data_IF_525961559156
#
_entry.id   IF_525961559156
#
_cell.length_a   1.000
_cell.length_b   1.000
_cell.length_c   1.000
_cell.angle_alpha   90.00
_cell.angle_beta   90.00
_cell.angle_gamma   90.00
#
_symmetry.space_group_name_H-M   'P 1'
#
loop_
_entity.id
_entity.type
_entity.pdbx_description
1 polymer ?
#
# COMPACT_ATOMS: atom_id res chain seq x y z
N UNK A 1 3.86 -9.81 -6.16
CA UNK A 1 4.87 -9.95 -7.47
C UNK A 1 6.16 -9.57 -6.89
N UNK A 2 6.59 -8.11 -6.61
CA UNK A 2 7.36 -7.54 -5.96
C UNK A 2 9.04 -8.06 -4.95
N UNK A 3 7.43 -8.18 -4.01
CA UNK A 3 8.51 -8.80 -2.75
C UNK A 3 8.78 -10.42 -2.64
N UNK A 4 7.92 -10.56 -3.48
CA UNK A 4 8.60 -12.27 -3.78
C UNK A 4 9.56 -12.29 -5.30
N UNK A 5 9.81 -11.93 -5.75
CA UNK A 5 11.29 -11.69 -6.93
C UNK A 5 11.82 -11.21 -6.34
N UNK A 6 12.09 -10.17 -5.08
CA UNK A 6 13.66 -9.75 -4.41
C UNK A 6 13.83 -10.62 -3.51
N UNK A 7 12.94 -11.56 -2.95
CA UNK A 7 12.95 -12.63 -1.57
C UNK A 7 14.02 -14.36 -2.69
N UNK A 8 13.19 -14.00 -3.69
CA UNK A 8 13.83 -15.76 -4.36
C UNK A 8 14.78 -15.13 -5.02
N UNK A 9 15.43 -13.98 -5.49
CA UNK A 9 16.82 -13.01 -6.20
C UNK A 9 17.49 -13.69 -5.24
N UNK A 10 17.26 -12.91 -3.85
CA UNK A 10 18.32 -12.82 -2.68
C UNK A 10 18.50 -14.41 -2.65
N UNK A 11 17.50 -15.29 -2.38
CA UNK A 11 17.66 -16.83 -1.79
C UNK A 11 18.99 -17.49 -2.80
N UNK A 12 18.29 -17.37 -4.35
CA UNK A 12 18.70 -17.60 -5.50
C UNK A 12 20.23 -17.55 -5.96
N UNK A 13 20.28 -16.77 -5.75
CA UNK A 13 21.97 -15.67 -5.85
C UNK A 13 22.64 -15.43 -4.76
N UNK A 14 23.24 -16.11 -3.51
CA UNK A 14 23.84 -15.99 -2.80
C UNK A 14 23.34 -14.57 -2.14
N UNK A 15 22.00 -14.33 -1.74
CA UNK A 15 21.96 -13.00 -1.37
C UNK A 15 22.05 -11.76 -1.45
N UNK A 16 22.59 -11.86 -3.07
CA UNK A 16 22.91 -10.78 -4.03
C UNK A 16 21.34 -10.31 -4.41
N UNK A 17 21.27 -9.09 -4.07
CA UNK A 17 19.59 -8.73 -5.04
C UNK A 17 20.12 -8.27 -6.95
N UNK A 18 19.65 -9.02 -7.83
CA UNK A 18 19.12 -9.43 -9.27
C UNK A 18 18.04 -9.45 -9.47
N UNK A 19 17.35 -8.83 -8.35
CA UNK A 19 15.51 -9.20 -9.34
C UNK A 19 15.48 -8.16 -10.48
N UNK A 20 14.72 -8.12 -11.44
CA UNK A 20 14.50 -7.24 -12.31
C UNK A 20 13.41 -6.31 -12.08
N UNK A 21 12.67 -6.40 -11.01
CA UNK A 21 12.03 -5.61 -10.25
C UNK A 21 12.51 -4.75 -9.32
N UNK A 22 13.45 -3.66 -9.42
CA UNK A 22 14.62 -3.33 -8.41
C UNK A 22 14.26 -1.54 -8.14
N UNK A 23 13.90 -0.87 -6.92
CA UNK A 23 13.73 0.11 -6.43
C UNK A 23 15.51 1.03 -6.76
N UNK A 24 16.37 0.59 -7.24
CA UNK A 24 17.45 1.46 -7.20
C UNK A 24 17.43 2.52 -8.24
N UNK A 25 17.94 3.78 -7.05
CA UNK A 25 17.90 4.37 -7.76
C UNK A 25 16.65 5.18 -8.55
N UNK A 26 15.53 5.03 -8.12
CA UNK A 26 14.04 5.06 -8.55
C UNK A 26 13.63 6.10 -7.72
N UNK A 27 12.55 7.17 -8.02
CA UNK A 27 11.20 7.71 -7.29
C UNK A 27 10.09 6.17 -6.95
N UNK A 28 10.36 6.02 -6.14
CA UNK A 28 9.08 4.81 -5.57
C UNK A 28 7.98 4.88 -4.98
N UNK A 29 6.78 5.07 -5.46
CA UNK A 29 5.27 5.64 -4.60
C UNK A 29 4.88 3.63 -4.47
N UNK A 30 4.58 3.42 -3.32
CA UNK A 30 3.57 2.80 -2.38
C UNK A 30 2.16 3.35 -2.11
N UNK A 31 1.13 2.75 -3.14
CA UNK A 31 0.23 2.79 -2.81
C UNK A 31 -1.17 1.88 -1.88
N UNK A 32 -1.62 2.37 -0.72
CA UNK A 32 -1.95 1.47 0.46
C UNK A 32 -0.81 1.21 1.12
N UNK A 33 -1.60 0.87 2.43
CA UNK A 33 -0.61 1.12 3.79
C UNK A 33 -0.63 -0.19 3.96
N UNK A 34 -0.67 -0.94 5.83
CA UNK A 34 -0.41 -2.36 6.07
C UNK A 34 0.85 -3.11 5.92
N UNK A 35 1.57 -4.32 6.52
CA UNK A 35 1.94 -5.03 6.71
C UNK A 35 2.98 -5.27 4.98
N UNK A 36 2.12 -5.28 3.79
CA UNK A 36 2.95 -5.69 2.73
C UNK A 36 3.40 -4.06 2.67
N UNK A 37 2.52 -3.03 2.43
CA UNK A 37 3.34 -1.97 2.15
C UNK A 37 4.46 -1.39 3.27
N UNK A 38 4.45 -1.66 4.05
CA UNK A 38 5.81 -1.05 5.10
C UNK A 38 6.63 -2.44 4.24
N UNK A 39 6.26 -3.67 3.82
CA UNK A 39 7.45 -4.14 3.04
C UNK A 39 7.95 -4.21 2.41
N UNK A 40 7.18 -2.89 1.52
CA UNK A 40 7.69 -2.59 -0.17
C UNK A 40 8.71 -1.36 0.24
N UNK A 41 8.28 -0.47 1.67
CA UNK A 41 9.04 0.57 1.53
C UNK A 41 10.48 -0.03 2.12
N UNK A 42 10.40 -1.07 2.75
CA UNK A 42 11.51 -1.23 3.71
C UNK A 42 13.04 -2.08 2.31
N UNK A 43 12.36 -2.36 1.44
CA UNK A 43 12.55 -3.46 0.58
C UNK A 43 13.21 -2.14 -0.31
N UNK A 44 12.54 -1.02 -0.74
CA UNK A 44 12.78 -0.40 -1.64
C UNK A 44 14.41 0.47 -1.28
N UNK A 45 14.27 0.96 0.32
CA UNK A 45 15.03 1.57 0.74
C UNK A 45 16.48 0.51 0.45
N UNK A 46 16.27 -0.89 1.20
CA UNK A 46 17.84 -1.54 1.09
C UNK A 46 18.05 -1.90 -0.69
N UNK A 47 17.19 -2.00 -1.61
CA UNK A 47 17.54 -1.57 -3.02
C UNK A 47 18.25 -0.64 -3.36
N UNK A 48 18.10 0.28 -2.43
CA UNK A 48 18.64 1.84 -2.59
C UNK A 48 17.78 2.93 -3.34
N UNK A 49 16.71 2.81 -3.34
CA UNK A 49 15.62 3.71 -3.94
C UNK A 49 15.72 5.59 -3.52
N UNK A 50 15.93 6.36 -4.65
CA UNK A 50 16.45 7.59 -4.53
C UNK A 50 15.02 8.48 -3.54
N UNK A 51 14.33 7.96 -3.34
CA UNK A 51 12.86 8.67 -2.70
C UNK A 51 12.01 7.54 -2.39
N UNK A 52 10.93 8.01 -1.29
CA UNK A 52 10.19 6.63 -1.02
C UNK A 52 9.01 7.51 -0.58
N UNK A 53 7.74 7.45 -1.03
CA UNK A 53 6.57 7.73 -1.00
C UNK A 53 5.37 6.62 -0.81
N UNK A 54 4.80 7.17 0.14
CA UNK A 54 3.47 6.18 0.48
C UNK A 54 2.08 7.06 0.97
N UNK A 55 1.02 6.49 -0.02
CA UNK A 55 -0.05 7.13 -0.62
C UNK A 55 -1.61 6.51 0.39
N UNK A 56 -1.87 6.82 1.34
CA UNK A 56 -3.03 6.46 2.01
C UNK A 56 -3.94 6.83 1.65
N UNK A 57 -5.27 6.10 1.73
CA UNK A 57 -6.12 6.95 1.18
C UNK A 57 -7.14 7.71 1.63
N UNK A 58 -6.96 7.29 3.42
CA UNK A 58 -7.96 7.56 4.53
C UNK A 58 -6.85 8.94 5.17
N UNK A 59 -7.44 9.47 6.18
CA UNK A 59 -6.70 10.38 6.91
C UNK A 59 -6.05 9.70 7.78
N UNK A 60 -4.93 10.02 8.15
CA UNK A 60 -4.11 10.01 9.48
C UNK A 60 -5.40 9.25 10.59
N UNK A 61 -4.30 8.03 11.21
CA UNK A 61 -5.06 7.57 12.40
C UNK A 61 -5.15 8.35 13.72
N UNK A 62 -5.88 8.24 14.21
CA UNK A 62 -5.44 9.32 15.71
C UNK A 62 -4.77 8.70 16.45
N UNK A 63 -3.29 9.19 17.50
CA UNK A 63 -2.51 8.56 18.27
C UNK A 63 -2.81 8.00 19.49
N UNK A 64 -4.27 7.93 20.20
CA UNK A 64 -5.30 6.96 20.75
C UNK A 64 -6.25 6.58 20.40
N UNK A 65 -6.74 5.36 20.88
CA UNK A 65 -8.13 5.03 20.72
C UNK A 65 -9.26 5.81 20.98
N UNK A 66 -9.95 5.98 19.95
CA UNK A 66 -11.34 6.89 19.77
C UNK A 66 -12.50 6.56 20.33
N UNK A 67 -13.63 6.78 21.13
CA UNK A 67 -14.42 6.27 21.72
C UNK A 67 -14.87 5.80 20.49
N UNK A 68 -15.37 6.10 19.16
CA UNK A 68 -16.33 4.93 18.01
C UNK A 68 -15.28 3.82 18.19
N UNK A 69 -14.08 3.14 18.47
CA UNK A 69 -13.03 2.03 18.12
C UNK A 69 -13.27 1.36 19.46
N UNK A 70 -14.11 0.99 20.76
CA UNK A 70 -13.45 0.33 21.96
C UNK A 70 -12.87 -0.84 22.16
N UNK A 71 -12.79 -0.89 22.84
CA UNK A 71 -12.21 -2.68 23.42
C UNK A 71 -13.57 -3.40 23.03
N UNK A 72 -13.16 -4.54 22.52
CA UNK A 72 -11.88 -5.25 22.07
C UNK A 72 -11.68 -5.25 20.45
N UNK A 73 -12.48 -4.36 19.71
CA UNK A 73 -12.17 -4.31 18.64
C UNK A 73 -10.37 -3.58 18.24
N UNK A 74 -10.29 -4.11 17.14
CA UNK A 74 -8.58 -3.95 16.63
C UNK A 74 -8.55 -2.37 16.80
N UNK A 75 -7.36 -1.78 17.48
CA UNK A 75 -7.14 -0.18 17.69
C UNK A 75 -6.69 0.28 16.55
N UNK A 76 -7.71 1.36 15.78
CA UNK A 76 -7.25 2.28 14.81
C UNK A 76 -7.13 3.36 15.72
N UNK A 77 -5.25 3.34 15.55
CA UNK A 77 -4.31 4.51 16.01
C UNK A 77 -3.16 4.45 15.07
N UNK A 78 -2.73 5.64 15.06
CA UNK A 78 -1.39 5.77 14.39
C UNK A 78 -0.10 4.90 14.71
N UNK A 79 0.50 4.19 13.79
CA UNK A 79 1.80 3.33 14.11
C UNK A 79 2.96 3.56 13.24
N UNK A 80 3.97 3.69 13.52
CA UNK A 80 4.85 3.58 12.89
C UNK A 80 5.58 1.90 12.59
N UNK A 81 5.92 1.77 11.70
CA UNK A 81 6.38 0.06 11.79
C UNK A 81 7.49 0.51 10.92
N UNK A 82 8.61 -0.68 11.22
CA UNK A 82 9.75 -0.64 10.69
C UNK A 82 10.29 0.09 9.69
N UNK A 83 9.33 -0.03 8.52
CA UNK A 83 9.77 0.55 7.25
C UNK A 83 9.52 1.99 6.70
N UNK A 84 8.83 2.66 7.97
CA UNK A 84 8.51 4.12 8.35
C UNK A 84 9.63 4.30 9.07
N UNK A 85 10.11 3.93 9.71
CA UNK A 85 11.11 4.05 10.47
C UNK A 85 12.74 4.37 10.02
N UNK A 86 12.56 3.65 9.02
CA UNK A 86 13.86 3.23 8.14
C UNK A 86 13.67 4.59 7.16
N UNK A 87 12.72 4.83 6.41
CA UNK A 87 12.51 5.58 5.57
C UNK A 87 12.66 7.22 6.21
N UNK A 88 12.25 7.31 7.40
CA UNK A 88 12.08 8.79 7.97
C UNK A 88 13.44 8.73 8.53
N UNK A 89 14.48 7.69 9.17
CA UNK A 89 15.82 8.06 9.24
C UNK A 89 16.61 7.72 7.59
N UNK A 90 16.01 7.79 7.01
CA UNK A 90 17.46 7.59 5.54
C UNK A 90 16.79 9.02 5.26
N UNK A 91 15.43 9.27 5.11
CA UNK A 91 15.14 10.73 4.24
C UNK A 91 14.63 11.99 4.82
N UNK A 92 14.84 11.75 6.51
CA UNK A 92 14.54 12.61 7.23
C UNK A 92 12.98 13.08 7.33
N UNK A 93 12.24 12.42 6.96
CA UNK A 93 10.71 12.63 7.15
C UNK A 93 9.78 11.32 6.90
N UNK A 94 8.55 11.01 7.34
CA UNK A 94 7.89 10.34 7.33
C UNK A 94 7.47 9.78 5.70
N UNK A 95 7.47 8.91 4.69
CA UNK A 95 7.03 8.34 3.59
C UNK A 95 5.68 9.05 3.43
N UNK A 96 4.67 8.77 4.55
CA UNK A 96 3.20 8.41 4.36
C UNK A 96 2.55 10.00 3.85
N UNK A 97 1.28 10.07 2.90
CA UNK A 97 1.04 10.98 2.41
C UNK A 97 -0.83 10.67 2.82
N UNK A 98 -1.05 11.00 3.40
CA UNK A 98 -2.28 10.93 3.63
C UNK A 98 -3.78 11.43 2.91
N UNK A 99 -4.69 11.09 2.44
CA UNK A 99 -6.05 11.37 2.16
C UNK A 99 -5.91 11.79 0.20
N UNK A 100 -4.99 11.01 0.09
CA UNK A 100 -5.05 10.87 -1.24
C UNK A 100 -5.61 10.05 -2.46
N UNK A 101 -6.00 10.35 -3.15
CA UNK A 101 -6.75 9.38 -4.70
C UNK A 101 -5.86 9.41 -5.58
N UNK A 102 -5.33 8.00 -6.21
CA UNK A 102 -4.62 7.91 -7.37
C UNK A 102 -5.95 8.56 -8.67
N UNK A 103 -5.61 9.63 -9.04
CA UNK A 103 -6.20 9.66 -10.61
C UNK A 103 -6.23 8.98 -12.23
N UNK A 104 -4.44 8.75 -12.25
CA UNK A 104 -3.87 8.13 -13.32
C UNK A 104 -2.35 7.50 -13.51
N UNK A 105 -2.04 6.96 -14.12
CA UNK A 105 -0.95 6.91 -14.34
C UNK A 105 -0.03 7.75 -15.16
N UNK A 106 1.30 8.36 -15.44
CA UNK A 106 1.98 9.07 -16.36
C UNK A 106 2.98 8.32 -17.22
N UNK A 107 2.87 7.85 -18.14
CA UNK A 107 3.87 6.99 -19.33
C UNK A 107 4.73 7.89 -20.02
N UNK A 108 6.15 7.25 -20.00
CA UNK A 108 7.05 7.53 -20.17
C UNK A 108 7.21 7.63 -22.01
N UNK A 109 7.71 8.21 -22.93
CA UNK A 109 7.68 7.66 -24.74
C UNK A 109 7.75 6.46 -24.72
N UNK A 110 8.59 5.55 -23.69
CA UNK A 110 8.81 4.08 -24.08
C UNK A 110 7.82 3.01 -23.45
N UNK A 111 6.58 3.91 -22.89
CA UNK A 111 5.43 2.80 -21.94
C UNK A 111 5.73 2.29 -20.88
N UNK A 112 6.78 3.08 -20.19
CA UNK A 112 7.07 2.64 -18.90
C UNK A 112 6.09 3.94 -17.62
N UNK A 113 5.95 3.75 -16.50
CA UNK A 113 5.83 4.40 -15.59
C UNK A 113 6.48 5.73 -15.70
N UNK A 114 6.21 6.73 -15.11
CA UNK A 114 7.20 8.09 -14.96
C UNK A 114 6.36 9.12 -14.37
N UNK A 115 5.25 8.90 -13.77
CA UNK A 115 4.71 9.75 -12.74
C UNK A 115 3.25 9.13 -12.55
N UNK A 116 2.50 9.95 -11.12
CA UNK A 116 1.11 9.70 -10.51
C UNK A 116 0.63 10.71 -10.83
N UNK A 117 -0.82 11.16 -11.33
CA UNK A 117 -1.89 12.18 -10.84
C UNK A 117 -2.35 11.59 -9.67
N UNK A 118 -2.53 12.63 -8.65
CA UNK A 118 -3.55 12.24 -7.50
C UNK A 118 -4.41 13.32 -6.94
N UNK A 119 -5.43 13.24 -6.65
CA UNK A 119 -6.28 14.44 -5.81
C UNK A 119 -6.15 14.08 -4.37
N UNK A 120 -6.92 15.06 -3.69
CA UNK A 120 -6.91 15.17 -2.02
C UNK A 120 -8.32 14.39 -1.99
N UNK A 121 -8.90 13.72 -1.18
CA UNK A 121 -9.91 13.08 -0.83
C UNK A 121 -10.64 13.57 0.95
N UNK A 122 -11.90 13.43 1.12
CA UNK A 122 -11.96 13.61 2.57
C UNK A 122 -13.13 12.33 2.49
N UNK A 123 -13.93 11.94 4.05
CA UNK A 123 -14.75 11.17 3.81
C UNK A 123 -16.06 12.19 4.56
N UNK A 124 -16.69 11.96 3.66
CA UNK A 124 -17.77 12.21 3.98
C UNK A 124 -19.40 11.67 4.54
N UNK A 125 -20.30 11.52 5.57
CA UNK A 125 -21.17 10.52 5.28
C UNK A 125 -20.97 9.40 4.80
N UNK A 126 -19.27 8.71 4.68
CA UNK A 126 -19.01 7.59 4.55
C UNK A 126 -18.46 7.27 3.10
N UNK A 127 -18.91 8.36 2.36
CA UNK A 127 -18.53 8.59 0.94
C UNK A 127 -17.30 9.26 0.82
N UNK A 128 -16.56 8.82 -0.06
CA UNK A 128 -14.99 9.86 -0.80
C UNK A 128 -15.28 10.72 -1.66
N UNK A 129 -15.13 11.81 -1.01
CA UNK A 129 -15.51 12.90 -1.92
C UNK A 129 -13.93 13.62 -2.39
N UNK A 130 -13.83 14.36 -3.99
CA UNK A 130 -12.14 14.76 -4.47
C UNK A 130 -12.81 16.56 -3.51
N UNK A 131 -11.47 16.61 -3.24
CA UNK A 131 -11.15 18.17 -3.07
C UNK A 131 -10.57 18.71 -4.83
N UNK A 132 -11.60 19.71 -4.83
CA UNK A 132 -11.18 20.55 -6.30
C UNK A 132 -10.50 21.22 -6.33
N UNK A 133 -9.54 21.16 -7.44
CA UNK A 133 -8.26 22.12 -7.09
C UNK A 133 -6.63 21.93 -6.09
N UNK A 134 -6.70 20.60 -6.03
CA UNK A 134 -5.87 19.94 -4.96
C UNK A 134 -5.40 18.82 -6.18
N UNK A 135 -5.54 18.56 -7.13
CA UNK A 135 -4.47 17.57 -8.43
C UNK A 135 -3.16 17.82 -8.34
N UNK A 136 -2.19 17.12 -7.94
CA UNK A 136 -0.82 16.78 -7.73
C UNK A 136 -0.20 15.57 -8.62
N UNK A 137 1.05 16.31 -9.64
CA UNK A 137 1.42 14.92 -9.75
C UNK A 137 2.82 14.74 -9.54
N UNK A 138 3.20 13.91 -9.17
CA UNK A 138 4.22 13.20 -8.47
C UNK A 138 5.05 11.90 -9.52
N UNK A 139 6.55 12.30 -9.49
CA UNK A 139 7.35 11.88 -10.34
C UNK A 139 7.33 10.15 -9.93
N UNK A 140 7.69 9.28 -10.58
CA UNK A 140 7.94 7.89 -9.81
C UNK A 140 8.03 6.98 -11.25
N UNK A 141 9.45 6.18 -10.90
CA UNK A 141 9.82 5.03 -12.03
C UNK A 141 9.53 3.95 -11.22
N UNK A 142 9.09 3.43 -9.83
CA UNK A 142 8.65 2.81 -9.64
C UNK A 142 6.90 2.63 -8.86
N UNK A 143 6.26 1.95 -8.99
CA UNK A 143 5.08 2.13 -8.46
C UNK A 143 4.39 0.67 -8.09
N UNK A 144 4.25 0.77 -6.21
CA UNK A 144 3.82 -0.56 -5.51
C UNK A 144 2.81 -0.59 -5.54
N UNK A 145 1.47 -1.47 -5.45
CA UNK A 145 0.31 -1.53 -5.61
C UNK A 145 -0.38 -2.53 -4.10
N UNK A 146 -0.66 -1.74 -2.94
CA UNK A 146 -0.54 -2.77 -1.24
C UNK A 146 -1.52 -2.43 -1.19
N UNK A 147 -2.48 -2.40 -1.50
CA UNK A 147 -4.39 -2.19 -1.75
C UNK A 147 -5.03 -3.16 -0.76
N UNK A 148 -4.42 -4.20 -0.21
CA UNK A 148 -4.91 -5.36 0.26
C UNK A 148 -5.12 -6.54 -0.56
N UNK A 149 -6.60 -7.52 -0.22
CA UNK A 149 -6.80 -8.24 -1.20
C UNK A 149 -8.60 -7.91 -1.54
N UNK A 150 -8.88 -8.93 -2.61
CA UNK A 150 -10.20 -8.57 -3.32
C UNK A 150 -11.13 -9.84 -2.49
N UNK A 151 -10.80 -10.92 -1.87
CA UNK A 151 -11.65 -12.05 -1.50
C UNK A 151 -10.47 -13.35 -1.38
N UNK A 152 -11.01 -13.93 -0.33
CA UNK A 152 -10.48 -15.55 -0.52
C UNK A 152 -10.61 -16.18 -1.82
N UNK A 153 -9.84 -17.45 -2.43
CA UNK A 153 -9.84 -17.90 -3.60
C UNK A 153 -11.16 -18.99 -2.88
N UNK A 154 -11.81 -18.72 -4.40
CA UNK A 154 -13.02 -19.33 -4.26
C UNK A 154 -13.25 -21.28 -4.86
N UNK A 155 -12.09 -21.40 -4.93
CA UNK A 155 -12.53 -22.80 -5.49
C UNK A 155 -12.54 -23.89 -4.45
N UNK A 156 -12.48 -23.92 -3.47
CA UNK A 156 -13.09 -24.66 -1.69
C UNK A 156 -14.58 -24.47 -1.76
N UNK A 157 -14.58 -23.13 -2.16
CA UNK A 157 -16.30 -22.91 -1.88
C UNK A 157 -17.01 -24.11 -2.98
N UNK A 158 -16.36 -24.25 -4.48
CA UNK A 158 -16.66 -24.18 -5.46
C UNK A 158 -16.93 -26.22 -5.26
N UNK A 159 -15.65 -26.86 -4.99
CA UNK A 159 -15.80 -27.92 -4.41
C UNK A 159 -16.62 -28.50 -3.36
N UNK A 160 -16.59 -27.69 -2.26
CA UNK A 160 -17.15 -28.28 -0.95
C UNK A 160 -19.20 -27.26 -0.80
N UNK A 161 -19.24 -26.86 -1.92
CA UNK A 161 -21.01 -26.23 -2.11
C UNK A 161 -21.19 -25.47 -0.48
N UNK A 162 -19.72 -24.45 -0.07
CA UNK A 162 -20.08 -23.17 0.79
C UNK A 162 -20.80 -21.97 -0.23
N UNK A 163 -21.73 -21.48 0.87
CA UNK A 163 -22.06 -20.26 0.42
C UNK A 163 -21.30 -19.30 0.42
N UNK A 164 -21.27 -18.10 -0.89
CA UNK A 164 -20.26 -16.80 -0.07
C UNK A 164 -21.04 -16.03 0.24
N UNK A 165 -20.57 -14.70 0.71
CA UNK A 165 -21.52 -13.56 0.92
C UNK A 165 -21.06 -12.65 -0.31
N UNK A 166 -21.58 -11.42 -0.37
CA UNK A 166 -21.91 -10.15 -1.22
C UNK A 166 -20.17 -10.03 -1.71
N UNK A 167 -19.43 -9.72 -0.49
CA UNK A 167 -17.98 -9.23 -0.56
C UNK A 167 -17.19 -10.23 -1.11
N UNK A 168 -17.70 -11.63 -1.29
CA UNK A 168 -17.00 -13.12 -1.75
C UNK A 168 -15.94 -13.55 -0.64
N UNK A 169 -16.48 -13.23 0.59
CA UNK A 169 -16.05 -13.73 1.84
C UNK A 169 -17.07 -15.21 1.41
N UNK A 170 -16.24 -16.23 2.70
CA UNK A 170 -17.10 -17.80 3.00
C UNK A 170 -18.36 -17.13 4.07
N UNK A 171 -19.77 -17.43 4.10
CA UNK A 171 -20.78 -17.18 4.16
C UNK A 171 -20.70 -17.82 5.62
N UNK A 172 -20.79 -17.33 6.63
CA UNK A 172 -20.93 -18.19 8.35
C UNK A 172 -21.53 -17.10 8.77
N UNK A 173 -22.27 -17.56 10.22
CA UNK A 173 -22.60 -16.94 11.25
C UNK A 173 -21.76 -16.86 12.29
N UNK A 174 -21.43 -15.30 12.83
CA UNK A 174 -20.36 -15.63 14.15
C UNK A 174 -20.91 -16.07 15.19
N UNK A 175 -20.23 -17.27 15.67
CA UNK A 175 -19.81 -18.25 16.91
C UNK A 175 -20.13 -19.14 16.51
N UNK A 176 -20.86 -19.43 15.25
CA UNK A 176 -21.14 -21.32 14.51
C UNK A 176 -20.24 -21.92 14.04
#
# INVERSE_FOLDING_TARGET
EYLTSNTKSLLDNGYADNSELSAKGKNVIVIGGGDTGTDCIGTSLRQGAKSITNFELMSQPPEVRSESNPWPEWPVIFRVDYGHEESNKVFGKDPRQYQLLTKSFIKDKDGHVSGIKTVNVELVDGKLNEIDGTEKTWDAELVLLSMGFLSPEHYLSEDANIDIDERGNYKAKHGE
#
